data_IF_942890084203
#
_entry.id   IF_942890084203
#
_cell.length_a   1.000
_cell.length_b   1.000
_cell.length_c   1.000
_cell.angle_alpha   90.00
_cell.angle_beta   90.00
_cell.angle_gamma   90.00
#
_symmetry.space_group_name_H-M   'P 1'
#
loop_
_entity.id
_entity.type
_entity.pdbx_description
1 polymer ?
#
# COMPACT_ATOMS: atom_id res chain seq x y z
N UNK A 1 9.28 -8.23 3.77
CA UNK A 1 9.56 -7.17 2.92
C UNK A 1 10.04 -6.23 3.62
N UNK A 2 11.23 -5.66 3.35
CA UNK A 2 12.06 -4.81 4.50
C UNK A 2 11.95 -3.89 3.91
N UNK A 3 12.33 -2.78 5.12
CA UNK A 3 11.69 -1.48 4.92
C UNK A 3 12.19 -0.19 3.81
N UNK A 4 13.72 -0.56 2.62
CA UNK A 4 13.81 -0.32 1.97
C UNK A 4 13.14 -0.47 0.05
N UNK A 5 12.42 -1.60 0.76
CA UNK A 5 11.72 -2.75 -0.58
C UNK A 5 10.38 -1.84 -0.48
N UNK A 6 10.00 -1.84 0.88
CA UNK A 6 8.69 -1.07 1.11
C UNK A 6 8.71 0.57 0.43
N UNK A 7 9.34 1.63 0.76
CA UNK A 7 9.59 2.36 0.20
C UNK A 7 10.04 2.69 -1.10
N UNK A 8 10.46 1.88 -1.61
CA UNK A 8 10.58 1.52 -3.02
C UNK A 8 9.23 1.29 -3.55
N UNK A 9 8.77 0.93 -3.54
CA UNK A 9 7.17 -0.41 -3.93
C UNK A 9 6.37 1.44 -3.43
N UNK A 10 6.00 1.81 -2.03
CA UNK A 10 5.26 2.86 -2.27
C UNK A 10 5.88 4.12 -3.41
N UNK A 11 7.25 4.41 -3.37
CA UNK A 11 7.13 5.08 -4.75
C UNK A 11 6.83 4.82 -5.93
N UNK A 12 7.14 3.68 -6.29
CA UNK A 12 6.28 3.10 -7.58
C UNK A 12 5.08 2.98 -8.08
N UNK A 13 4.39 2.46 -6.95
CA UNK A 13 2.61 2.80 -7.05
C UNK A 13 2.11 4.21 -6.81
N UNK A 14 2.92 5.07 -6.58
CA UNK A 14 2.51 6.45 -6.54
C UNK A 14 1.77 6.45 -4.90
N UNK A 15 1.96 5.84 -4.44
CA UNK A 15 0.98 5.80 -2.65
C UNK A 15 1.36 7.18 -1.91
N UNK A 16 0.49 7.87 -1.65
CA UNK A 16 0.99 8.97 -0.07
C UNK A 16 0.30 8.09 0.81
N UNK A 17 0.49 9.03 2.15
CA UNK A 17 0.57 8.79 3.20
C UNK A 17 -1.52 8.06 3.66
N UNK A 18 -2.19 8.90 2.89
CA UNK A 18 -4.03 8.47 3.05
C UNK A 18 -4.01 7.45 2.41
N UNK A 19 -3.51 7.44 1.23
CA UNK A 19 -3.46 5.59 0.50
C UNK A 19 -3.10 4.64 1.06
N UNK A 20 -2.49 4.77 1.82
CA UNK A 20 -1.60 3.63 2.56
C UNK A 20 -2.69 3.50 4.17
N UNK A 21 -3.25 4.52 4.31
CA UNK A 21 -4.58 4.94 5.91
C UNK A 21 -5.57 3.87 4.43
N UNK A 22 -6.32 4.17 3.99
CA UNK A 22 -7.31 3.80 3.07
C UNK A 22 -7.38 2.50 2.40
N UNK A 23 -5.93 1.90 2.07
CA UNK A 23 -6.00 0.80 1.38
C UNK A 23 -5.74 -0.35 2.38
N UNK A 24 -5.06 -0.23 3.77
CA UNK A 24 -3.92 -0.85 4.78
C UNK A 24 -4.51 -0.63 6.15
N UNK A 25 -5.38 0.11 6.37
CA UNK A 25 -5.91 1.14 7.61
C UNK A 25 -4.99 1.47 8.42
N UNK A 26 -3.69 1.54 7.92
CA UNK A 26 -2.41 1.84 9.09
C UNK A 26 -2.31 3.54 8.95
N UNK A 27 -1.88 4.00 9.90
CA UNK A 27 -1.52 5.36 10.50
C UNK A 27 -0.95 5.61 10.09
N UNK A 28 -0.76 7.41 9.75
CA UNK A 28 0.69 8.14 9.25
C UNK A 28 2.23 7.61 9.92
N UNK A 29 1.76 7.38 11.73
CA UNK A 29 3.05 6.81 11.94
C UNK A 29 3.45 5.74 12.01
N UNK A 30 2.32 4.92 11.74
CA UNK A 30 2.94 3.34 11.12
C UNK A 30 3.30 2.95 9.98
N UNK A 31 2.96 3.82 9.10
CA UNK A 31 3.41 3.92 7.50
C UNK A 31 4.89 4.39 7.60
N UNK A 32 5.18 5.42 8.43
CA UNK A 32 6.76 5.81 8.73
C UNK A 32 7.81 4.82 9.36
N UNK A 33 7.09 4.12 10.57
CA UNK A 33 7.82 3.18 11.40
C UNK A 33 7.87 1.54 10.23
N UNK A 34 7.32 1.41 9.26
CA UNK A 34 7.43 0.89 8.26
C UNK A 34 8.70 1.27 7.06
N UNK A 35 8.46 2.44 7.00
CA UNK A 35 9.70 3.16 6.12
C UNK A 35 11.02 3.49 6.83
N UNK A 36 11.02 3.84 7.87
CA UNK A 36 12.07 3.28 8.32
C UNK A 36 12.46 2.03 9.30
N UNK A 37 11.50 1.42 9.25
CA UNK A 37 12.29 0.07 9.52
C UNK A 37 12.37 -0.60 10.91
N UNK A 38 11.61 0.98 11.51
CA UNK A 38 11.28 0.64 13.32
C UNK A 38 10.18 -0.56 13.52
N UNK A 39 9.62 -0.58 12.66
CA UNK A 39 8.37 -1.94 12.58
C UNK A 39 8.39 -3.08 11.53
N UNK A 40 8.12 -3.82 11.72
CA UNK A 40 7.68 -5.10 10.83
C UNK A 40 6.76 -5.03 10.33
N UNK A 41 6.93 -4.74 8.63
CA UNK A 41 5.51 -4.49 7.62
C UNK A 41 4.73 -6.05 7.44
N UNK A 42 3.78 -5.65 8.15
CA UNK A 42 2.63 -7.32 7.60
C UNK A 42 3.02 -7.88 6.58
N UNK A 43 2.38 -9.16 6.51
CA UNK A 43 2.58 -9.61 5.41
C UNK A 43 1.39 -9.29 4.44
N UNK A 44 0.35 -8.93 4.85
CA UNK A 44 -0.87 -8.83 3.86
C UNK A 44 -0.70 -7.16 2.91
N UNK A 45 0.28 -6.50 3.62
CA UNK A 45 0.15 -5.07 3.32
C UNK A 45 1.38 -5.36 2.14
N UNK A 46 2.57 -6.36 2.61
CA UNK A 46 3.86 -6.53 1.76
C UNK A 46 2.88 -7.17 0.43
N UNK A 47 2.37 -7.81 0.55
CA UNK A 47 1.50 -9.09 -0.51
C UNK A 47 0.83 -7.69 -1.52
N UNK A 48 -0.05 -6.91 -0.71
CA UNK A 48 -0.85 -6.03 -1.45
C UNK A 48 -0.05 -5.03 -2.63
N UNK A 49 1.20 -4.64 -1.96
CA UNK A 49 1.82 -3.89 -2.97
C UNK A 49 2.35 -4.47 -3.83
N UNK A 50 2.58 -5.72 -3.50
CA UNK A 50 3.76 -6.60 -4.79
C UNK A 50 2.46 -6.72 -5.87
N UNK A 51 1.48 -6.76 -5.17
CA UNK A 51 0.02 -7.17 -6.09
C UNK A 51 -0.10 -5.84 -7.07
N UNK A 52 0.08 -5.01 -6.70
CA UNK A 52 -0.08 -3.89 -6.94
C UNK A 52 1.09 -3.04 -8.05
N UNK A 53 2.18 -3.34 -7.67
CA UNK A 53 3.64 -3.85 -8.46
C UNK A 53 3.13 -4.27 -10.00
N UNK A 54 2.78 -5.72 -9.63
CA UNK A 54 2.80 -6.74 -11.02
C UNK A 54 2.00 -6.73 -12.03
N UNK A 55 0.52 -5.59 -11.28
CA UNK A 55 -1.13 -5.54 -12.10
C UNK A 55 -0.36 -3.95 -12.57
N UNK A 56 0.37 -3.49 -11.99
CA UNK A 56 0.50 -2.01 -12.48
C UNK A 56 -0.62 -0.61 -12.18
N UNK A 57 -1.39 -1.22 -11.12
CA UNK A 57 -2.86 -0.91 -10.83
C UNK A 57 -2.24 0.46 -9.36
N UNK A 58 -2.76 1.46 -10.00
CA UNK A 58 -2.71 2.19 -8.99
C UNK A 58 -3.49 2.60 -7.78
N UNK A 59 -3.77 3.32 -6.86
CA UNK A 59 -5.25 3.70 -5.89
C UNK A 59 -6.42 4.17 -6.34
N UNK A 60 -6.41 4.82 -7.50
CA UNK A 60 -7.41 5.20 -8.39
C UNK A 60 -8.26 4.31 -9.30
N UNK A 61 -7.33 3.56 -10.17
CA UNK A 61 -7.75 1.97 -10.18
C UNK A 61 -8.62 1.45 -9.20
N UNK A 62 -7.39 0.91 -8.44
CA UNK A 62 -7.96 -0.34 -7.53
C UNK A 62 -9.51 0.54 -6.35
N UNK A 63 -9.45 1.40 -6.40
CA UNK A 63 -10.72 2.15 -5.40
C UNK A 63 -12.32 2.15 -6.85
N UNK A 64 -12.00 2.28 -8.06
CA UNK A 64 -13.15 2.01 -9.11
C UNK A 64 -13.36 0.61 -9.09
N UNK A 65 -12.30 -0.01 -9.55
CA UNK A 65 -12.50 -1.91 -9.20
C UNK A 65 -13.23 -2.41 -8.15
N UNK A 66 -12.72 -1.64 -6.95
CA UNK A 66 -13.70 -1.90 -5.17
C UNK A 66 -15.16 -1.33 -5.18
N UNK A 67 -15.02 -0.15 -5.74
CA UNK A 67 -16.58 0.47 -6.28
C UNK A 67 -17.18 0.12 -6.64
N UNK A 68 -17.07 -0.59 -8.08
CA UNK A 68 -17.84 -1.58 -8.59
C UNK A 68 -18.69 -2.65 -8.07
N UNK A 69 -17.54 -3.01 -6.99
CA UNK A 69 -17.61 -4.82 -6.44
C UNK A 69 -18.38 -3.85 -5.45
N UNK A 70 -18.45 -3.57 -4.35
CA UNK A 70 -19.63 -3.01 -3.42
C UNK A 70 -20.86 -2.63 -4.02
N UNK A 71 -20.90 -2.19 -5.11
CA UNK A 71 -22.77 -2.09 -5.98
C UNK A 71 -23.63 -3.25 -5.88
N UNK A 72 -22.85 -4.70 -6.16
CA UNK A 72 -23.07 -5.98 -6.47
C UNK A 72 -23.81 -6.01 -5.11
#
# INVERSE_FOLDING_TARGET
MKALEYRAAVAVTGLNAADIKTLFGAEPVTHLAWAEGTEVIPRAVALGLLLMLVTNTNVRQAEILVSDIRRL
#
